data_IF_109520772223
#
_entry.id   IF_109520772223
#
_cell.length_a   1.000
_cell.length_b   1.000
_cell.length_c   1.000
_cell.angle_alpha   90.00
_cell.angle_beta   90.00
_cell.angle_gamma   90.00
#
_symmetry.space_group_name_H-M   'P 1'
#
loop_
_entity.id
_entity.type
_entity.pdbx_description
1 polymer ?
#
# COMPACT_ATOMS: atom_id res chain seq x y z
N UNK A 1 -19.56 -5.51 -5.76
CA UNK A 1 -17.97 -6.32 -5.28
C UNK A 1 -17.67 -5.27 -4.36
N UNK A 2 -17.05 -5.31 -2.98
CA UNK A 2 -16.77 -4.82 -2.12
C UNK A 2 -15.49 -4.05 -2.23
N UNK A 3 -15.14 -3.05 -1.72
CA UNK A 3 -13.60 -2.77 -2.16
C UNK A 3 -12.81 -2.14 -1.20
N UNK A 4 -12.13 -3.28 -0.59
CA UNK A 4 -11.23 -2.97 0.33
C UNK A 4 -9.58 -2.38 0.28
N UNK A 5 -9.39 -1.44 0.79
CA UNK A 5 -8.34 -0.95 1.33
C UNK A 5 -7.48 -1.69 2.18
N UNK A 6 -6.26 -2.84 1.59
CA UNK A 6 -5.15 -3.07 2.22
C UNK A 6 -4.29 -2.34 2.36
N UNK A 7 -4.04 -1.72 4.03
CA UNK A 7 -2.46 -0.99 3.85
C UNK A 7 -1.45 -1.71 4.52
N UNK A 8 -0.34 -2.36 3.58
CA UNK A 8 0.80 -2.79 3.84
C UNK A 8 1.72 -2.25 4.85
N UNK A 9 1.45 -2.53 6.11
CA UNK A 9 2.55 -1.74 7.23
C UNK A 9 3.69 -2.69 7.80
N UNK A 10 3.76 -3.70 6.77
CA UNK A 10 4.70 -5.07 7.97
C UNK A 10 6.25 -5.05 7.62
N UNK A 11 6.96 -3.82 6.72
CA UNK A 11 7.98 -3.39 7.30
C UNK A 11 8.61 -2.51 8.13
N UNK A 12 9.76 -4.08 8.62
CA UNK A 12 10.52 -3.34 9.70
C UNK A 12 11.48 -1.88 9.78
N UNK A 13 11.37 -0.95 8.61
CA UNK A 13 12.33 0.28 9.07
C UNK A 13 13.25 0.11 8.86
N UNK A 14 14.27 -1.13 8.57
CA UNK A 14 15.55 -1.15 9.00
C UNK A 14 16.34 -0.09 7.85
N UNK A 15 16.32 0.45 7.35
CA UNK A 15 16.73 1.00 6.07
C UNK A 15 17.13 2.37 6.70
N UNK A 16 16.55 2.85 7.68
CA UNK A 16 16.46 4.14 7.92
C UNK A 16 17.85 4.83 9.27
N UNK A 17 18.10 3.32 10.31
CA UNK A 17 18.71 3.55 10.89
C UNK A 17 18.02 3.96 12.59
N UNK A 18 16.96 4.45 12.23
CA UNK A 18 15.98 4.84 13.42
C UNK A 18 15.00 3.06 14.05
N UNK A 19 15.02 3.12 15.16
CA UNK A 19 14.72 2.22 16.12
C UNK A 19 12.80 2.45 15.99
N UNK A 20 12.07 3.08 15.32
CA UNK A 20 10.78 2.88 15.03
C UNK A 20 10.97 2.87 13.52
N UNK A 21 9.78 1.86 13.14
CA UNK A 21 9.45 1.73 11.66
C UNK A 21 8.89 2.87 10.44
N UNK A 22 9.18 3.66 9.63
CA UNK A 22 8.77 5.16 8.99
C UNK A 22 7.23 5.35 9.28
N UNK A 23 6.49 3.96 9.05
CA UNK A 23 4.95 4.24 9.44
C UNK A 23 4.27 4.98 10.19
N UNK A 24 5.34 4.45 11.48
CA UNK A 24 5.29 5.40 12.98
C UNK A 24 5.62 6.81 13.28
N UNK A 25 6.90 6.86 12.32
CA UNK A 25 7.01 8.40 12.51
C UNK A 25 6.17 9.43 12.52
N UNK A 26 6.19 10.58 13.13
CA UNK A 26 4.84 11.44 13.02
C UNK A 26 5.36 12.68 12.14
N UNK A 27 4.59 13.15 11.46
CA UNK A 27 4.52 13.96 10.22
C UNK A 27 3.24 15.31 10.36
N UNK A 28 3.11 16.11 10.77
CA UNK A 28 2.40 17.23 11.71
C UNK A 28 1.62 17.10 12.54
N UNK A 29 2.22 16.10 13.26
CA UNK A 29 1.20 15.82 14.54
C UNK A 29 0.83 14.29 14.80
N UNK A 30 0.98 13.77 13.60
CA UNK A 30 0.35 12.47 13.55
C UNK A 30 1.32 11.49 13.12
N UNK A 31 1.08 9.78 13.60
CA UNK A 31 1.76 9.18 12.40
C UNK A 31 1.52 9.07 10.82
N UNK A 32 2.51 8.79 10.36
CA UNK A 32 2.37 8.70 8.55
C UNK A 32 1.51 7.75 8.31
N UNK A 33 1.29 6.40 9.13
CA UNK A 33 0.10 5.74 8.66
C UNK A 33 -1.62 5.73 8.86
N UNK A 34 -1.65 7.14 9.89
CA UNK A 34 -2.62 7.73 10.35
C UNK A 34 -3.38 8.31 9.03
N UNK A 35 -2.45 9.25 8.38
CA UNK A 35 -2.48 10.18 6.98
C UNK A 35 -2.65 8.93 6.14
N UNK A 36 -2.40 8.17 6.07
CA UNK A 36 -2.78 6.74 4.85
C UNK A 36 -4.16 6.30 5.17
N UNK A 37 -4.14 6.27 6.51
CA UNK A 37 -5.83 5.37 6.13
C UNK A 37 -6.81 6.36 6.49
N UNK A 38 -6.39 7.54 7.09
CA UNK A 38 -7.36 9.10 6.81
C UNK A 38 -8.26 8.88 4.78
N UNK A 39 -7.02 8.65 4.26
CA UNK A 39 -7.75 9.10 2.44
C UNK A 39 -8.69 7.94 2.45
N UNK A 40 -8.15 6.32 2.67
CA UNK A 40 -9.20 5.25 2.74
C UNK A 40 -10.51 5.50 3.39
N UNK A 41 -10.22 5.92 5.11
CA UNK A 41 -11.69 6.06 5.48
C UNK A 41 -12.53 6.97 5.40
N UNK A 42 -12.10 7.88 4.77
CA UNK A 42 -12.99 9.51 4.33
C UNK A 42 -13.49 8.69 2.54
N UNK A 43 -13.06 7.95 2.12
CA UNK A 43 -13.27 7.34 0.35
C UNK A 43 -15.26 7.13 0.87
N UNK A 44 -15.99 7.44 -0.04
CA UNK A 44 -16.80 6.97 -0.39
C UNK A 44 -17.18 5.64 -1.33
N UNK A 45 -16.11 5.05 -1.56
CA UNK A 45 -16.25 3.89 -2.75
C UNK A 45 -15.46 3.14 -2.03
N UNK A 46 -14.73 3.35 -0.80
CA UNK A 46 -14.06 2.61 0.01
C UNK A 46 -15.08 1.72 1.50
N UNK A 47 -15.40 -0.08 1.11
CA UNK A 47 -16.08 -0.46 1.96
C UNK A 47 -15.98 -0.60 3.69
N UNK A 48 -14.44 -1.43 3.48
CA UNK A 48 -13.64 -1.83 4.46
C UNK A 48 -12.11 -1.61 4.24
N UNK A 49 -11.19 -1.54 5.59
CA UNK A 49 -9.97 -1.53 5.31
C UNK A 49 -9.23 -2.31 6.11
N UNK A 50 -8.22 -2.98 6.02
CA UNK A 50 -7.52 -3.86 6.68
C UNK A 50 -5.93 -3.75 6.24
N UNK A 51 -5.14 -3.79 7.98
CA UNK A 51 -4.17 -2.83 8.25
C UNK A 51 -3.73 -4.51 8.16
N UNK A 52 -2.37 -4.47 7.27
CA UNK A 52 -1.47 -5.70 7.69
C UNK A 52 0.41 -5.39 8.31
N UNK A 53 0.50 -5.83 9.38
CA UNK A 53 1.24 -4.67 10.07
C UNK A 53 2.11 -6.23 11.09
N UNK A 54 3.20 -5.89 11.14
CA UNK A 54 4.44 -6.32 12.02
C UNK A 54 3.43 -6.84 13.69
N UNK A 55 3.93 -8.09 13.94
CA UNK A 55 3.31 -8.66 15.19
C UNK A 55 3.41 -7.71 16.49
N UNK A 56 4.83 -6.67 16.60
CA UNK A 56 5.57 -5.88 17.32
C UNK A 56 4.56 -4.97 17.23
N UNK A 57 3.39 -4.29 16.40
CA UNK A 57 3.03 -2.93 16.09
C UNK A 57 1.50 -3.21 16.01
N UNK A 58 0.77 -4.54 16.06
CA UNK A 58 -0.82 -4.49 16.42
C UNK A 58 -1.31 -3.24 16.84
N UNK A 59 -1.29 -3.54 18.47
CA UNK A 59 -1.14 -2.64 19.29
C UNK A 59 -1.34 -0.72 18.79
N UNK A 60 -0.38 -0.51 18.29
CA UNK A 60 -0.17 0.51 17.98
C UNK A 60 -1.58 1.16 16.97
N UNK A 61 -1.17 0.13 15.98
CA UNK A 61 -2.87 0.11 14.83
C UNK A 61 -3.92 0.22 15.41
N UNK A 62 -4.15 -0.26 16.64
CA UNK A 62 -5.50 -0.52 17.65
C UNK A 62 -5.93 1.05 18.47
N UNK A 63 -4.79 1.17 18.91
CA UNK A 63 -5.30 2.91 19.17
C UNK A 63 -4.86 3.82 18.24
N UNK A 64 -4.36 3.84 17.73
CA UNK A 64 -4.89 4.45 16.03
C UNK A 64 -5.90 4.58 15.81
N UNK A 65 -6.55 3.16 15.62
CA UNK A 65 -7.91 2.99 15.13
C UNK A 65 -9.03 3.64 15.74
N UNK A 66 -8.27 3.57 17.21
CA UNK A 66 -9.70 3.85 18.13
C UNK A 66 -9.86 5.43 18.57
N UNK A 67 -8.59 6.19 18.57
CA UNK A 67 -7.88 7.79 18.83
C UNK A 67 -8.63 8.60 17.89
N UNK A 68 -8.78 7.99 16.28
CA UNK A 68 -8.94 8.47 15.42
C UNK A 68 -10.57 8.29 14.63
N UNK A 69 -11.19 6.99 15.23
CA UNK A 69 -12.73 6.38 15.37
C UNK A 69 -12.56 6.06 13.31
N UNK A 70 -11.65 5.29 13.41
CA UNK A 70 -11.53 4.54 11.64
C UNK A 70 -12.25 3.22 11.83
N UNK A 71 -13.73 3.68 11.81
CA UNK A 71 -14.95 2.83 11.59
C UNK A 71 -14.89 1.50 10.38
N UNK A 72 -13.85 2.00 9.46
CA UNK A 72 -13.94 1.34 8.28
C UNK A 72 -13.32 0.10 8.20
N UNK A 73 -12.15 0.03 9.40
CA UNK A 73 -10.96 -0.52 9.47
C UNK A 73 -11.24 -1.59 10.66
N UNK A 74 -11.22 -2.48 9.66
CA UNK A 74 -12.20 -3.91 10.17
C UNK A 74 -11.65 -5.33 10.49
N UNK A 75 -10.23 -5.39 9.54
CA UNK A 75 -9.27 -6.53 10.19
C UNK A 75 -7.76 -5.61 10.47
N UNK A 76 -7.18 -6.38 11.54
CA UNK A 76 -5.93 -5.94 11.68
C UNK A 76 -5.04 -7.39 11.60
N UNK A 77 -4.44 -7.72 10.84
CA UNK A 77 -3.60 -9.04 10.08
C UNK A 77 -2.16 -8.89 10.28
N UNK A 78 -1.60 -10.01 11.04
CA UNK A 78 -0.29 -10.17 10.23
C UNK A 78 0.86 -9.88 9.48
N UNK A 79 1.71 -9.23 9.34
CA UNK A 79 2.47 -9.31 7.97
C UNK A 79 3.45 -10.47 8.32
N UNK A 80 3.98 -10.81 7.07
CA UNK A 80 5.48 -11.89 7.11
C UNK A 80 6.06 -11.33 6.99
N UNK A 81 7.13 -11.73 6.47
CA UNK A 81 8.70 -11.24 6.13
C UNK A 81 8.83 -10.74 4.77
N UNK A 82 8.10 -10.65 4.10
CA UNK A 82 8.49 -10.01 2.92
C UNK A 82 7.22 -9.80 2.76
N UNK A 83 6.63 -8.34 1.58
CA UNK A 83 5.72 -7.77 1.02
C UNK A 83 4.36 -8.94 0.43
N UNK A 84 4.88 -9.87 -0.49
CA UNK A 84 3.89 -11.10 -0.59
C UNK A 84 3.21 -12.08 0.36
N UNK A 85 3.93 -12.09 1.50
CA UNK A 85 3.34 -13.01 2.59
C UNK A 85 2.42 -11.86 3.61
N UNK A 86 2.53 -10.73 3.43
CA UNK A 86 1.51 -9.60 3.61
C UNK A 86 0.56 -9.19 2.82
N UNK A 87 0.76 -9.93 1.95
CA UNK A 87 -0.59 -9.60 0.13
C UNK A 87 -1.39 -11.00 0.24
N UNK A 88 -0.61 -11.79 0.56
CA UNK A 88 -1.40 -13.48 0.91
C UNK A 88 -2.26 -13.37 2.15
N UNK A 89 -1.91 -12.75 2.93
CA UNK A 89 -2.80 -12.48 4.25
C UNK A 89 -4.26 -11.85 4.25
N UNK A 90 -3.48 -11.07 3.76
CA UNK A 90 -5.29 -10.32 3.36
C UNK A 90 -5.69 -10.61 2.37
N UNK A 91 -5.37 -11.33 1.44
CA UNK A 91 -6.04 -12.44 -0.17
C UNK A 91 -6.95 -13.46 0.90
N UNK A 92 -6.33 -14.37 1.77
CA UNK A 92 -7.14 -15.28 2.32
C UNK A 92 -7.56 -14.60 3.76
N UNK A 93 -8.10 -13.49 3.78
CA UNK A 93 -9.18 -12.95 5.22
C UNK A 93 -10.22 -13.06 4.47
N UNK A 94 -10.27 -13.02 2.36
CA UNK A 94 -11.62 -13.10 2.27
C UNK A 94 -12.16 -14.72 1.64
N UNK A 95 -13.29 -14.90 1.49
CA UNK A 95 -13.58 -15.94 1.12
C UNK A 95 -14.53 -15.85 0.11
N UNK A 96 -15.19 -14.79 -0.26
CA UNK A 96 -15.67 -14.01 -1.31
C UNK A 96 -15.09 -13.52 -2.13
N UNK A 97 -15.51 -13.08 -3.43
CA UNK A 97 -14.95 -11.84 -4.36
C UNK A 97 -14.87 -10.44 -4.06
N UNK A 98 -13.92 -10.07 -3.93
CA UNK A 98 -13.49 -8.82 -3.14
C UNK A 98 -12.47 -8.00 -4.37
N UNK A 99 -13.15 -6.65 -4.46
CA UNK A 99 -11.86 -5.98 -4.94
C UNK A 99 -10.72 -5.48 -3.63
N UNK A 100 -9.22 -5.63 -4.10
CA UNK A 100 -8.25 -5.84 -2.93
C UNK A 100 -7.16 -3.91 -3.72
N UNK A 101 -7.31 -3.27 -3.04
CA UNK A 101 -6.76 -2.34 -3.15
C UNK A 101 -5.34 -2.10 -2.28
N UNK A 102 -4.20 -2.72 -2.68
CA UNK A 102 -3.35 -2.94 -2.09
C UNK A 102 -2.24 -1.28 -1.86
N UNK A 103 -2.36 -0.85 -0.40
CA UNK A 103 -1.14 0.60 -0.60
C UNK A 103 -0.30 0.39 0.33
N UNK A 104 0.53 0.82 -0.03
CA UNK A 104 1.99 1.32 1.09
C UNK A 104 1.51 2.07 2.27
N UNK A 105 1.69 1.67 3.50
CA UNK A 105 1.07 2.72 4.71
C UNK A 105 1.89 4.22 4.89
N UNK A 106 3.24 4.03 3.72
CA UNK A 106 4.40 4.81 3.56
C UNK A 106 4.11 6.36 3.31
N UNK A 107 2.76 6.04 2.08
CA UNK A 107 2.56 6.57 1.04
C UNK A 107 1.17 7.54 1.27
N UNK A 108 1.63 8.70 2.28
CA UNK A 108 0.41 9.31 2.69
C UNK A 108 -0.68 10.49 1.94
N UNK A 109 0.25 11.10 0.86
CA UNK A 109 0.01 11.42 -0.65
C UNK A 109 -1.03 11.33 -1.35
N UNK A 110 -1.36 9.90 -1.46
CA UNK A 110 -2.65 9.30 -2.12
C UNK A 110 -3.73 10.07 -2.13
N UNK A 111 -5.19 9.95 -3.13
CA UNK A 111 -5.96 10.73 -3.17
C UNK A 111 -7.37 10.45 -3.58
N UNK A 112 -8.28 11.34 -3.34
CA UNK A 112 -9.61 10.57 -3.81
C UNK A 112 -9.73 10.24 -5.69
N UNK A 113 -8.81 11.08 -6.32
CA UNK A 113 -8.83 10.75 -8.04
C UNK A 113 -7.92 9.60 -7.94
N UNK A 114 -6.88 9.48 -7.43
CA UNK A 114 -6.01 8.03 -7.57
C UNK A 114 -7.22 6.44 -7.42
N UNK A 115 -7.88 6.65 -6.30
CA UNK A 115 -8.85 5.33 -5.83
C UNK A 115 -9.64 5.01 -6.70
N UNK A 116 -10.65 6.41 -7.21
CA UNK A 116 -11.42 6.33 -8.14
C UNK A 116 -10.94 5.96 -9.62
N UNK A 117 -9.78 5.94 -9.64
CA UNK A 117 -9.37 5.47 -11.19
C UNK A 117 -9.10 4.27 -10.97
N UNK A 118 -8.47 3.74 -10.28
CA UNK A 118 -8.47 2.03 -9.61
C UNK A 118 -9.62 1.54 -9.75
N UNK A 119 -10.42 1.86 -8.60
CA UNK A 119 -12.18 1.07 -8.78
C UNK A 119 -12.69 1.14 -10.39
N UNK A 120 -12.80 2.17 -10.80
CA UNK A 120 -13.23 2.53 -11.80
C UNK A 120 -12.59 1.71 -13.18
N UNK A 121 -10.98 1.31 -13.00
CA UNK A 121 -10.57 0.60 -14.22
C UNK A 121 -10.54 -0.99 -13.45
N UNK A 122 -10.96 -1.34 -12.61
CA UNK A 122 -11.64 -2.52 -11.90
C UNK A 122 -12.96 -3.51 -12.53
N UNK A 123 -13.74 -2.18 -13.51
CA UNK A 123 -14.88 -2.75 -13.94
C UNK A 123 -14.85 -3.43 -15.64
N UNK A 124 -13.73 -3.56 -15.87
CA UNK A 124 -13.05 -3.15 -17.06
C UNK A 124 -11.70 -4.74 -16.81
N UNK A 125 -11.00 -4.30 -16.24
CA UNK A 125 -9.60 -5.17 -16.19
C UNK A 125 -9.59 -5.95 -14.39
N UNK A 126 -8.72 -6.96 -14.43
CA UNK A 126 -8.72 -8.22 -13.46
C UNK A 126 -7.76 -7.33 -12.16
N UNK A 127 -6.83 -6.66 -13.24
CA UNK A 127 -5.68 -6.11 -12.16
C UNK A 127 -5.36 -5.03 -12.65
N UNK A 128 -4.91 -3.53 -11.89
CA UNK A 128 -4.88 -2.03 -12.34
C UNK A 128 -3.28 -2.08 -10.93
N UNK A 129 -2.60 -1.25 -12.05
CA UNK A 129 -1.17 -0.83 -11.22
C UNK A 129 -1.03 0.73 -11.19
N UNK A 130 -0.88 0.86 -10.36
CA UNK A 130 -0.28 3.23 -10.35
C UNK A 130 0.82 3.35 -10.46
N UNK A 131 0.92 4.18 -11.73
CA UNK A 131 2.45 4.25 -12.11
C UNK A 131 2.64 5.18 -12.95
N UNK A 132 3.72 5.77 -12.85
CA UNK A 132 4.25 7.33 -13.30
C UNK A 132 5.74 6.88 -14.33
N UNK A 133 5.44 7.66 -15.45
CA UNK A 133 6.65 8.13 -16.45
C UNK A 133 8.12 8.21 -15.70
N UNK A 134 8.85 7.18 -16.06
CA UNK A 134 10.13 7.38 -15.48
C UNK A 134 10.75 8.95 -16.21
N UNK A 135 11.87 9.68 -15.38
CA UNK A 135 12.06 10.71 -15.91
C UNK A 135 13.74 10.45 -15.59
N UNK A 136 14.24 9.52 -14.44
CA UNK A 136 15.69 8.43 -15.14
C UNK A 136 16.24 8.33 -15.96
N UNK A 137 17.20 8.15 -16.23
CA UNK A 137 17.70 7.25 -17.57
C UNK A 137 18.29 5.73 -16.63
N UNK A 138 17.30 4.92 -17.06
CA UNK A 138 17.40 3.38 -16.59
C UNK A 138 18.88 2.84 -17.40
N UNK A 139 19.34 2.16 -16.85
CA UNK A 139 20.51 1.29 -17.13
C UNK A 139 20.20 0.06 -17.00
N UNK A 140 20.43 -1.07 -17.70
CA UNK A 140 20.56 -2.74 -17.38
C UNK A 140 21.69 -2.98 -17.04
N UNK A 141 22.29 -3.96 -16.45
CA UNK A 141 23.97 -4.32 -16.50
C UNK A 141 24.00 -5.46 -15.90
N UNK A 142 24.73 -6.65 -16.52
CA UNK A 142 24.41 -7.99 -15.76
C UNK A 142 25.55 -7.95 -14.74
N UNK A 143 25.94 -9.54 -14.62
CA UNK A 143 26.32 -9.94 -12.98
C UNK A 143 27.91 -9.04 -12.80
N UNK A 144 28.49 -8.53 -13.85
CA UNK A 144 29.56 -7.72 -13.70
C UNK A 144 29.22 -6.61 -13.25
N UNK A 145 27.99 -5.61 -13.37
CA UNK A 145 27.62 -4.33 -13.78
C UNK A 145 28.21 -3.59 -15.24
N UNK A 146 28.50 -4.40 -16.24
CA UNK A 146 28.77 -4.00 -17.67
C UNK A 146 27.53 -3.94 -17.70
N UNK A 147 27.01 -2.30 -18.96
CA UNK A 147 26.06 -2.46 -19.30
C UNK A 147 25.84 -3.11 -20.55
N UNK A 148 24.21 -3.83 -20.57
CA UNK A 148 23.85 -4.43 -21.63
C UNK A 148 22.88 -3.95 -22.42
N UNK A 149 21.87 -3.11 -21.95
CA UNK A 149 21.12 -2.13 -22.62
C UNK A 149 20.77 -0.66 -21.69
N UNK A 150 20.02 -0.13 -22.58
CA UNK A 150 19.76 1.22 -22.61
C UNK A 150 18.04 0.79 -22.91
N UNK A 151 17.23 0.84 -21.72
CA UNK A 151 15.43 0.86 -22.24
C UNK A 151 15.53 2.30 -22.68
N UNK A 152 14.20 2.42 -23.78
CA UNK A 152 13.58 3.57 -23.96
C UNK A 152 13.05 4.19 -22.99
N UNK A 153 13.38 4.76 -22.56
CA UNK A 153 12.43 5.31 -21.22
C UNK A 153 11.15 6.00 -21.51
N UNK A 154 10.10 5.77 -22.79
CA UNK A 154 9.21 5.93 -23.17
C UNK A 154 8.38 5.06 -22.85
N UNK A 155 8.92 3.98 -22.81
CA UNK A 155 8.25 2.39 -22.47
C UNK A 155 8.38 1.89 -20.50
N UNK A 156 9.20 2.98 -20.06
CA UNK A 156 8.81 2.57 -18.68
C UNK A 156 8.44 3.56 -17.78
N UNK A 157 8.14 2.56 -17.14
CA UNK A 157 7.39 3.15 -15.89
C UNK A 157 7.96 2.73 -14.25
N UNK A 158 7.39 4.09 -13.37
CA UNK A 158 8.25 3.48 -11.90
C UNK A 158 6.79 3.13 -11.30
N UNK A 159 6.39 2.11 -10.97
CA UNK A 159 5.27 1.47 -10.44
C UNK A 159 5.13 2.25 -8.88
N UNK A 160 3.54 2.42 -8.68
CA UNK A 160 3.15 2.97 -7.40
C UNK A 160 2.49 1.98 -6.74
N UNK A 161 1.89 3.00 -5.80
CA UNK A 161 0.66 2.47 -5.03
C UNK A 161 -0.77 3.24 -4.89
N UNK A 162 -2.21 3.03 -4.76
CA UNK A 162 -2.50 1.72 -4.98
C UNK A 162 -2.22 0.28 -6.00
N UNK A 163 -2.17 -0.54 -5.85
CA UNK A 163 -2.32 -1.48 -6.62
C UNK A 163 -3.43 -2.76 -6.71
N UNK A 164 -4.56 -2.85 -7.19
CA UNK A 164 -5.39 -3.19 -7.65
C UNK A 164 -6.11 -4.54 -8.39
N UNK A 165 -6.88 -5.40 -7.45
CA UNK A 165 -7.43 -6.44 -8.20
C UNK A 165 -8.67 -6.99 -8.01
N UNK A 166 -9.11 -8.01 -8.71
CA UNK A 166 -10.59 -8.48 -8.30
C UNK A 166 -10.20 -9.91 -7.52
#
# INVERSE_FOLDING_TARGET
>A
MRNIAVILAGGSGQRLGENIPKQFLKIAGKKVIEHTITVFQNHSLIDEIVVVVHPDYIRDVEDISLRNSFNKLKKILLGGKERYHSSLAAINAYDEEVNLLFHDSVRPLVNERIINDCIRALLTYNAVDVAIPTTDTIIQVDDNNEIVKIPSRILLRNGQTPQAFK
#
